data_IF_544876461321
#
_entry.id   IF_544876461321
#
_cell.length_a   1.000
_cell.length_b   1.000
_cell.length_c   1.000
_cell.angle_alpha   90.00
_cell.angle_beta   90.00
_cell.angle_gamma   90.00
#
_symmetry.space_group_name_H-M   'P 1'
#
loop_
_entity.id
_entity.type
_entity.pdbx_description
1 polymer ?
#
# COMPACT_ATOMS: atom_id res chain seq x y z
N UNK A 1 -15.53 -14.21 5.56
CA UNK A 1 -15.01 -13.22 6.64
C UNK A 1 -16.44 -13.74 7.18
N UNK A 2 -16.74 -13.86 8.68
CA UNK A 2 -17.62 -14.23 9.67
C UNK A 2 -19.04 -13.11 9.34
N UNK A 3 -20.40 -13.76 9.50
CA UNK A 3 -21.22 -13.26 8.95
C UNK A 3 -21.64 -12.46 9.78
N UNK A 4 -22.96 -11.46 9.49
CA UNK A 4 -23.13 -10.23 10.34
C UNK A 4 -24.06 -10.59 11.86
N UNK A 5 -24.28 -11.27 11.53
CA UNK A 5 -25.20 -12.32 12.34
C UNK A 5 -24.21 -13.08 13.66
N UNK A 6 -23.44 -13.75 13.29
CA UNK A 6 -22.36 -14.03 14.12
C UNK A 6 -21.67 -12.82 14.74
N UNK A 7 -21.21 -12.13 13.97
CA UNK A 7 -20.48 -10.80 14.43
C UNK A 7 -21.25 -10.26 15.71
N UNK A 8 -22.86 -10.37 15.45
CA UNK A 8 -22.99 -9.34 16.41
C UNK A 8 -23.64 -10.29 17.61
N UNK A 9 -24.02 -11.77 17.31
CA UNK A 9 -24.08 -12.47 18.28
C UNK A 9 -22.90 -12.84 19.46
N UNK A 10 -21.87 -12.88 18.58
CA UNK A 10 -21.07 -12.77 19.69
C UNK A 10 -20.54 -11.75 20.40
N UNK A 11 -20.64 -10.71 20.05
CA UNK A 11 -20.25 -9.01 20.43
C UNK A 11 -21.70 -8.71 21.69
N UNK A 12 -22.92 -9.17 21.40
CA UNK A 12 -23.88 -9.04 22.05
C UNK A 12 -24.39 -8.67 23.33
N UNK A 13 -23.15 -9.64 24.29
CA UNK A 13 -23.31 -9.33 25.01
C UNK A 13 -21.88 -9.01 25.95
N UNK A 14 -21.01 -8.44 25.07
CA UNK A 14 -19.67 -8.01 25.54
C UNK A 14 -19.25 -6.82 25.89
N UNK A 15 -18.37 -6.57 27.03
CA UNK A 15 -18.12 -4.72 26.94
C UNK A 15 -16.94 -4.81 26.51
N UNK A 16 -15.92 -5.67 25.65
CA UNK A 16 -14.94 -5.30 25.16
C UNK A 16 -14.53 -6.33 23.93
N UNK A 17 -14.56 -5.57 22.71
CA UNK A 17 -14.37 -5.96 21.11
C UNK A 17 -12.83 -6.31 21.17
N UNK A 18 -12.24 -7.49 20.59
CA UNK A 18 -10.54 -7.28 20.32
C UNK A 18 -10.80 -7.72 18.78
N UNK A 19 -10.46 -7.20 17.85
CA UNK A 19 -10.52 -7.53 16.42
C UNK A 19 -9.61 -6.98 15.45
N UNK A 20 -8.99 -7.19 14.18
CA UNK A 20 -7.96 -6.91 13.28
C UNK A 20 -8.85 -6.73 11.75
N UNK A 21 -9.48 -7.59 11.05
CA UNK A 21 -10.41 -7.01 10.06
C UNK A 21 -11.64 -7.39 10.26
N UNK A 22 -12.35 -7.48 11.28
CA UNK A 22 -14.09 -7.70 11.09
C UNK A 22 -14.64 -6.36 10.76
N UNK A 23 -15.52 -6.22 10.21
CA UNK A 23 -16.66 -5.42 9.61
C UNK A 23 -17.53 -4.95 10.66
N UNK A 24 -17.49 -3.78 11.56
CA UNK A 24 -18.42 -3.16 13.08
C UNK A 24 -18.89 -2.21 12.24
N UNK A 25 -19.63 -2.23 11.78
CA UNK A 25 -21.12 -0.98 11.18
C UNK A 25 -21.99 -0.60 12.41
N UNK A 26 -22.40 0.24 12.44
CA UNK A 26 -23.73 0.85 12.69
C UNK A 26 -25.34 -0.08 13.10
N UNK A 27 -25.15 -0.79 12.51
CA UNK A 27 -25.80 -2.49 12.32
C UNK A 27 -25.46 -3.10 13.27
N UNK A 28 -24.64 -3.40 13.05
CA UNK A 28 -23.66 -4.47 14.42
C UNK A 28 -23.72 -3.78 15.50
N UNK A 29 -23.49 -2.48 15.36
CA UNK A 29 -23.07 -1.78 16.98
C UNK A 29 -24.79 -1.59 17.78
N UNK A 30 -25.84 -1.37 16.82
CA UNK A 30 -26.60 -1.18 17.00
C UNK A 30 -27.84 -2.43 17.90
N UNK A 31 -26.91 -3.88 17.60
CA UNK A 31 -27.10 -5.39 18.31
C UNK A 31 -26.48 -5.53 19.81
N UNK A 32 -25.46 -4.16 19.49
CA UNK A 32 -24.36 -4.82 21.37
C UNK A 32 -24.45 -3.87 22.00
N UNK A 33 -25.52 -3.33 22.91
CA UNK A 33 -25.79 -2.33 23.67
C UNK A 33 -24.96 -1.99 25.07
N UNK A 34 -24.28 -2.88 25.01
CA UNK A 34 -23.31 -3.15 26.10
C UNK A 34 -21.63 -2.82 25.76
N UNK A 35 -21.31 -2.87 24.70
CA UNK A 35 -20.11 -2.69 23.91
C UNK A 35 -19.24 -1.19 24.62
N UNK A 36 -18.41 -1.43 24.88
CA UNK A 36 -17.57 0.24 25.49
C UNK A 36 -16.50 0.43 25.01
N UNK A 37 -16.00 -0.53 24.30
CA UNK A 37 -14.73 -0.71 23.84
C UNK A 37 -14.55 -1.13 22.93
N UNK A 38 -14.01 -1.03 21.62
CA UNK A 38 -13.18 -1.95 20.69
C UNK A 38 -11.53 -1.53 20.36
N UNK A 39 -10.86 -2.55 20.55
CA UNK A 39 -9.44 -2.35 20.51
C UNK A 39 -9.05 -3.30 18.80
N UNK A 40 -8.42 -1.94 18.31
CA UNK A 40 -8.12 -2.71 17.16
C UNK A 40 -6.89 -3.27 17.01
N UNK A 41 -6.72 -5.00 17.20
CA UNK A 41 -5.08 -5.38 16.78
C UNK A 41 -4.48 -4.72 15.08
N UNK A 42 -4.61 -3.54 15.05
CA UNK A 42 -3.69 -3.57 14.20
C UNK A 42 -3.84 -2.11 13.50
N UNK A 43 -3.03 -1.09 12.62
CA UNK A 43 -3.01 0.52 12.55
C UNK A 43 -4.23 0.93 12.13
N UNK A 44 -4.71 0.34 11.01
CA UNK A 44 -6.13 0.64 10.56
C UNK A 44 -7.62 0.78 11.50
N UNK A 45 -8.51 1.18 11.12
CA UNK A 45 -9.74 1.01 11.82
C UNK A 45 -10.84 1.52 11.19
N UNK A 46 -10.17 1.01 9.29
CA UNK A 46 -11.00 1.58 8.35
C UNK A 46 -12.51 0.76 8.46
N UNK A 47 -12.54 -0.13 8.65
CA UNK A 47 -13.54 -1.17 9.01
C UNK A 47 -14.80 -1.27 10.05
N UNK A 48 -13.70 -0.32 11.15
CA UNK A 48 -14.91 0.31 12.15
C UNK A 48 -15.73 1.41 11.96
N UNK A 49 -16.84 1.69 12.01
CA UNK A 49 -18.13 2.78 11.72
C UNK A 49 -17.42 3.72 13.25
N UNK A 50 -16.29 5.00 12.87
CA UNK A 50 -16.34 5.41 14.27
C UNK A 50 -17.02 6.59 14.14
N UNK A 51 -17.78 6.92 13.29
CA UNK A 51 -19.39 7.84 13.56
C UNK A 51 -20.19 7.35 14.76
N UNK A 52 -20.66 5.94 14.19
CA UNK A 52 -21.64 5.26 15.16
C UNK A 52 -20.86 5.12 16.45
N UNK A 53 -20.04 4.86 16.53
CA UNK A 53 -19.03 3.90 17.82
C UNK A 53 -18.91 5.18 18.55
N UNK A 54 -19.18 7.19 18.00
CA UNK A 54 -18.56 8.20 18.93
C UNK A 54 -20.61 8.47 19.25
N UNK A 55 -21.07 8.32 18.56
CA UNK A 55 -22.64 8.24 19.06
C UNK A 55 -23.13 7.61 20.04
N UNK A 56 -22.45 6.70 19.98
CA UNK A 56 -22.78 5.34 21.54
C UNK A 56 -22.03 5.38 22.57
N UNK A 57 -21.27 6.57 22.85
CA UNK A 57 -19.91 6.45 23.65
C UNK A 57 -19.11 5.22 23.91
N UNK A 58 -19.12 4.47 22.71
CA UNK A 58 -18.09 3.13 22.69
C UNK A 58 -16.69 3.92 22.04
N UNK A 59 -15.63 3.48 22.75
CA UNK A 59 -14.46 3.58 22.37
C UNK A 59 -13.72 2.77 21.39
N UNK A 60 -12.65 3.60 20.95
CA UNK A 60 -12.39 2.68 19.71
C UNK A 60 -10.38 3.08 19.82
N UNK A 61 -9.86 2.22 20.36
CA UNK A 61 -8.45 2.40 20.17
C UNK A 61 -7.45 1.07 18.91
N UNK A 62 -6.78 1.67 18.39
CA UNK A 62 -5.68 1.17 17.47
C UNK A 62 -3.86 0.82 18.24
N UNK A 63 -3.55 0.04 17.40
CA UNK A 63 -2.18 -0.06 17.95
C UNK A 63 -1.02 0.77 16.94
N UNK A 64 -0.88 2.05 16.92
CA UNK A 64 -0.35 2.70 16.22
C UNK A 64 1.35 2.56 16.15
N UNK A 65 1.70 2.35 15.03
CA UNK A 65 3.48 2.23 14.77
C UNK A 65 4.03 0.52 15.37
N UNK A 66 2.95 -0.17 15.50
CA UNK A 66 3.58 -1.37 16.25
C UNK A 66 4.34 -2.39 14.76
N UNK A 67 3.66 -2.32 13.58
CA UNK A 67 4.42 -2.92 12.13
C UNK A 67 4.79 -1.70 11.44
N UNK A 68 5.38 -0.68 11.64
CA UNK A 68 5.81 0.33 10.83
C UNK A 68 7.40 -0.26 10.28
N UNK A 69 8.00 -1.32 11.40
CA UNK A 69 9.52 -1.78 10.65
C UNK A 69 9.22 -2.63 10.01
N UNK A 70 8.44 -3.81 10.33
CA UNK A 70 8.16 -4.36 9.26
C UNK A 70 7.23 -4.33 7.83
N UNK A 71 6.41 -3.11 7.78
CA UNK A 71 6.01 -2.80 6.68
C UNK A 71 6.90 -1.96 5.38
N UNK A 72 8.04 -1.38 6.39
CA UNK A 72 8.57 -0.77 5.67
C UNK A 72 9.89 -1.71 5.22
N UNK A 73 9.97 -2.63 6.09
CA UNK A 73 11.37 -3.45 5.38
C UNK A 73 10.53 -4.73 4.35
N UNK A 74 8.82 -5.03 4.34
CA UNK A 74 7.79 -4.97 3.38
C UNK A 74 8.69 -4.57 2.08
N UNK A 75 8.26 -2.88 2.09
CA UNK A 75 8.14 -2.46 1.03
C UNK A 75 9.28 -2.13 0.31
N UNK A 76 10.62 -2.80 1.15
CA UNK A 76 11.65 -2.57 0.31
C UNK A 76 11.90 -4.01 -0.60
N UNK A 77 11.61 -5.43 0.21
CA UNK A 77 11.42 -6.72 -0.45
C UNK A 77 10.44 -6.33 -1.89
N UNK A 78 9.78 -6.22 -1.44
CA UNK A 78 8.53 -5.84 -2.70
C UNK A 78 9.33 -4.77 -4.06
N UNK A 79 10.26 -4.27 -3.56
CA UNK A 79 11.25 -3.17 -4.57
C UNK A 79 12.13 -4.67 -5.33
N UNK A 80 12.61 -5.15 -4.40
CA UNK A 80 13.49 -5.98 -4.90
C UNK A 80 13.20 -7.13 -5.58
N UNK A 81 12.06 -7.37 -5.22
CA UNK A 81 10.97 -8.39 -6.21
C UNK A 81 11.02 -7.74 -7.27
N UNK A 82 10.62 -7.00 -7.72
CA UNK A 82 10.29 -6.44 -9.25
C UNK A 82 11.03 -6.25 -9.30
N UNK A 83 12.43 -5.04 -9.06
CA UNK A 83 13.56 -4.74 -9.65
C UNK A 83 14.52 -5.61 -10.11
N UNK A 84 14.30 -6.76 -9.34
CA UNK A 84 15.27 -8.07 -9.91
C UNK A 84 14.05 -9.23 -10.61
N UNK A 85 13.26 -9.02 -10.21
CA UNK A 85 12.46 -9.96 -11.48
C UNK A 85 12.17 -11.31 -10.69
N UNK A 86 12.10 -11.35 -9.06
CA UNK A 86 12.68 -12.60 -8.16
C UNK A 86 11.91 -13.62 -8.76
N UNK A 87 10.47 -13.10 -8.02
CA UNK A 87 9.24 -14.22 -8.49
C UNK A 87 9.05 -14.55 -10.52
N UNK A 88 9.58 -13.58 -10.88
CA UNK A 88 9.72 -14.02 -12.46
C UNK A 88 10.16 -15.17 -12.35
N UNK A 89 11.33 -14.63 -12.15
CA UNK A 89 12.38 -16.27 -12.55
C UNK A 89 12.01 -17.41 -11.68
N UNK A 90 12.17 -16.84 -10.23
CA UNK A 90 11.48 -18.60 -9.56
C UNK A 90 10.18 -19.27 -9.84
N UNK A 91 9.22 -18.78 -10.90
CA UNK A 91 8.32 -19.00 -11.43
C UNK A 91 8.38 -19.73 -12.52
N UNK A 92 9.63 -19.04 -13.30
CA UNK A 92 9.77 -20.10 -14.68
C UNK A 92 11.03 -21.03 -13.81
N UNK A 93 11.74 -21.36 -12.76
CA UNK A 93 12.45 -22.34 -12.57
C UNK A 93 11.67 -23.28 -12.02
N UNK A 94 10.94 -23.34 -11.24
CA UNK A 94 9.78 -24.37 -10.76
C UNK A 94 8.96 -24.93 -11.84
N UNK A 95 8.24 -23.86 -12.93
CA UNK A 95 7.18 -24.45 -13.96
C UNK A 95 7.51 -25.18 -15.14
N UNK A 96 9.11 -24.48 -15.66
CA UNK A 96 9.81 -24.93 -16.44
C UNK A 96 11.18 -25.83 -16.38
N UNK A 97 11.57 -26.07 -17.78
CA UNK A 97 12.73 -26.48 -17.54
C UNK A 97 13.89 -25.80 -19.04
N UNK A 98 13.27 -24.21 -19.12
CA UNK A 98 13.71 -23.49 -19.66
C UNK A 98 15.06 -23.31 -19.27
N UNK A 99 15.77 -23.11 -18.00
CA UNK A 99 17.02 -22.62 -17.41
C UNK A 99 18.28 -23.72 -17.31
N UNK A 100 17.34 -25.23 -17.02
CA UNK A 100 18.10 -26.18 -17.35
C UNK A 100 18.78 -26.56 -19.09
N UNK A 101 17.89 -25.91 -19.92
CA UNK A 101 18.22 -26.09 -21.22
C UNK A 101 18.80 -25.03 -21.96
N UNK A 102 19.01 -23.87 -21.00
CA UNK A 102 19.52 -22.46 -21.64
C UNK A 102 20.58 -22.29 -21.38
N UNK A 103 20.81 -22.29 -19.97
CA UNK A 103 22.02 -22.11 -18.86
C UNK A 103 21.67 -20.40 -18.58
N UNK A 104 20.86 -20.05 -19.15
CA UNK A 104 20.18 -18.46 -19.01
C UNK A 104 19.25 -17.98 -18.98
N UNK A 105 19.16 -17.31 -18.12
CA UNK A 105 16.87 -16.42 -18.30
C UNK A 105 17.38 -15.28 -19.01
N UNK A 106 18.62 -14.26 -18.71
CA UNK A 106 18.90 -13.30 -19.02
C UNK A 106 17.86 -12.52 -20.21
N UNK A 107 17.80 -13.02 -21.49
CA UNK A 107 16.93 -12.65 -21.95
C UNK A 107 15.80 -12.86 -22.02
N UNK A 108 14.99 -13.21 -21.09
CA UNK A 108 13.40 -13.63 -20.72
C UNK A 108 13.25 -12.51 -20.11
N UNK A 109 14.14 -11.92 -19.17
CA UNK A 109 13.79 -10.86 -17.90
C UNK A 109 14.57 -9.77 -18.45
N UNK A 110 15.67 -9.63 -19.64
CA UNK A 110 15.93 -8.28 -19.51
C UNK A 110 17.25 -7.92 -19.64
N UNK A 111 18.05 -6.52 -19.53
CA UNK A 111 19.61 -5.96 -19.81
C UNK A 111 20.34 -6.33 -18.19
N UNK A 112 21.34 -5.78 -18.15
CA UNK A 112 22.26 -5.61 -17.42
C UNK A 112 21.46 -5.07 -15.86
N UNK A 113 21.50 -5.74 -14.90
CA UNK A 113 21.13 -5.21 -13.63
C UNK A 113 21.38 -4.23 -12.98
N UNK A 114 20.80 -2.99 -12.61
CA UNK A 114 20.83 -2.07 -12.17
C UNK A 114 21.14 -1.82 -10.72
N UNK A 115 21.70 -0.56 -10.31
CA UNK A 115 21.87 -0.89 -8.44
C UNK A 115 21.07 0.34 -7.83
N UNK A 116 20.59 -0.30 -6.72
CA UNK A 116 20.05 0.95 -5.63
C UNK A 116 20.30 2.39 -6.13
N UNK A 117 22.12 2.75 -6.00
CA UNK A 117 22.48 3.90 -6.26
C UNK A 117 22.18 4.78 -7.92
N UNK A 118 21.39 3.93 -8.22
CA UNK A 118 21.08 4.24 -9.89
C UNK A 118 18.90 4.96 -9.51
N UNK A 119 18.29 4.53 -8.78
CA UNK A 119 17.33 4.79 -7.92
C UNK A 119 17.04 5.96 -7.47
N UNK A 120 15.68 6.09 -7.92
CA UNK A 120 15.43 7.34 -6.97
C UNK A 120 14.09 7.28 -6.34
N UNK A 121 14.04 6.78 -5.44
CA UNK A 121 12.72 6.39 -4.30
C UNK A 121 11.42 7.90 -4.09
N UNK A 122 10.52 7.60 -4.87
CA UNK A 122 9.27 8.38 -4.28
C UNK A 122 8.49 8.09 -3.21
N UNK A 123 8.34 8.52 -2.62
CA UNK A 123 7.87 7.75 -1.36
C UNK A 123 6.27 9.15 -0.81
N UNK A 124 5.11 9.09 -1.01
CA UNK A 124 3.48 9.47 -0.78
C UNK A 124 3.45 9.02 0.32
N UNK A 125 3.66 9.88 1.56
CA UNK A 125 2.94 9.61 2.40
C UNK A 125 4.17 9.77 3.44
N UNK A 126 5.09 10.94 3.47
CA UNK A 126 5.98 10.92 4.50
C UNK A 126 5.50 10.77 6.37
N UNK A 127 4.76 9.83 6.89
CA UNK A 127 4.70 10.09 7.91
C UNK A 127 6.04 9.25 8.96
N UNK A 128 5.21 8.49 9.71
CA UNK A 128 6.15 7.31 10.83
C UNK A 128 6.77 6.32 9.59
N UNK A 129 6.00 5.57 9.01
CA UNK A 129 6.43 4.61 8.13
C UNK A 129 6.80 4.95 6.53
N UNK A 130 6.62 6.21 5.97
CA UNK A 130 7.51 6.81 5.18
C UNK A 130 8.99 6.99 5.53
N UNK A 131 8.84 7.70 6.75
CA UNK A 131 10.51 8.12 7.06
C UNK A 131 11.05 7.11 7.19
N UNK A 132 11.03 5.49 7.59
CA UNK A 132 11.45 4.47 7.96
C UNK A 132 11.72 4.28 6.49
N UNK A 133 10.82 3.77 5.82
CA UNK A 133 11.24 3.58 4.02
C UNK A 133 12.33 3.90 3.86
N UNK A 134 12.31 5.62 3.93
CA UNK A 134 13.55 6.48 3.30
C UNK A 134 15.06 6.14 3.98
N UNK A 135 14.47 6.22 4.99
CA UNK A 135 16.07 5.85 6.27
C UNK A 135 16.63 4.20 5.31
N UNK A 136 15.78 3.44 4.99
CA UNK A 136 16.50 1.81 4.54
C UNK A 136 16.92 2.13 3.16
N UNK A 137 16.06 3.09 2.58
CA UNK A 137 16.85 3.51 1.14
C UNK A 137 17.91 4.15 1.02
N UNK A 138 18.07 5.12 1.77
CA UNK A 138 19.51 6.08 1.29
C UNK A 138 20.27 5.00 2.23
N UNK A 139 20.31 3.86 3.00
CA UNK A 139 21.43 3.13 3.53
C UNK A 139 21.37 2.42 2.41
N UNK A 140 21.08 1.71 1.25
CA UNK A 140 20.76 1.54 0.44
C UNK A 140 21.77 1.90 -0.59
N UNK A 141 21.81 3.05 -0.83
CA UNK A 141 22.37 4.09 -1.43
C UNK A 141 21.51 4.95 -2.21
N UNK A 142 19.82 4.82 -2.31
CA UNK A 142 18.87 5.70 -2.87
C UNK A 142 18.75 6.84 -3.17
N UNK A 143 18.57 7.68 -3.57
CA UNK A 143 18.40 8.92 -4.07
C UNK A 143 16.72 9.16 -3.11
N UNK A 144 16.40 9.86 -2.15
CA UNK A 144 15.22 9.73 -2.05
C UNK A 144 14.28 11.20 -2.19
N UNK A 145 12.91 10.98 -2.35
CA UNK A 145 12.01 12.37 -2.75
C UNK A 145 10.58 11.81 -1.92
N UNK A 146 10.35 12.92 -1.12
CA UNK A 146 9.53 12.97 -0.11
C UNK A 146 8.01 13.79 -0.74
N UNK A 147 6.97 12.94 -0.90
CA UNK A 147 5.88 14.03 -1.72
C UNK A 147 5.79 14.96 -0.96
N UNK A 148 4.98 15.92 -1.28
CA UNK A 148 4.23 17.02 -0.09
C UNK A 148 2.67 16.66 -0.91
N UNK A 149 1.38 16.84 -0.77
CA UNK A 149 0.30 16.42 -1.10
C UNK A 149 -0.34 17.04 -2.66
N UNK A 150 -0.31 16.31 -2.95
CA UNK A 150 -1.14 16.75 -4.65
C UNK A 150 -2.19 18.42 -4.41
N UNK A 151 -3.13 18.35 -3.62
CA UNK A 151 -3.96 19.81 -3.46
C UNK A 151 -4.11 19.97 -1.64
N UNK A 152 -2.89 20.86 -1.64
CA UNK A 152 -2.44 20.86 -0.18
C UNK A 152 -4.15 22.36 0.25
N UNK A 153 -4.39 22.11 1.31
CA UNK A 153 -5.68 22.87 2.27
C UNK A 153 -4.99 24.45 2.26
N UNK A 154 -3.81 24.46 2.13
CA UNK A 154 -3.66 26.05 2.27
C UNK A 154 -2.04 26.47 1.19
N UNK A 155 -2.48 27.21 0.18
CA UNK A 155 -1.72 27.51 -0.72
C UNK A 155 -0.48 27.83 -0.23
N UNK A 156 0.92 27.27 0.41
CA UNK A 156 1.58 27.30 0.99
C UNK A 156 2.74 26.30 -0.07
N UNK A 157 4.16 26.95 -0.19
CA UNK A 157 5.25 26.46 -0.61
C UNK A 157 4.97 25.23 -0.14
N UNK A 158 5.84 23.84 -0.57
CA UNK A 158 6.21 22.77 -0.36
C UNK A 158 6.82 22.87 1.19
N UNK A 159 6.22 22.03 2.06
CA UNK A 159 6.95 21.52 3.12
C UNK A 159 8.54 21.94 3.00
N UNK A 160 9.46 22.24 4.18
CA UNK A 160 10.61 22.67 3.88
C UNK A 160 11.26 20.76 3.70
N UNK A 161 11.95 20.14 2.86
CA UNK A 161 12.34 19.03 2.55
C UNK A 161 11.33 18.12 1.43
N UNK A 162 10.34 19.02 1.19
CA UNK A 162 9.43 17.76 0.63
C UNK A 162 9.02 18.38 -1.51
N UNK A 163 9.60 17.40 -2.06
CA UNK A 163 9.21 17.34 -3.70
C UNK A 163 7.53 17.66 -4.10
N UNK A 164 7.11 18.80 -4.91
CA UNK A 164 6.20 18.46 -5.04
C UNK A 164 5.85 16.93 -6.42
N UNK A 165 4.20 17.21 -5.53
CA UNK A 165 3.37 15.17 -5.95
C UNK A 165 3.83 15.21 -7.35
N UNK A 166 3.65 16.28 -8.35
CA UNK A 166 4.10 15.95 -9.97
C UNK A 166 5.42 15.52 -10.26
N UNK A 167 6.21 16.52 -9.74
CA UNK A 167 7.69 16.61 -9.96
C UNK A 167 8.12 15.25 -9.19
N UNK A 168 7.50 14.51 -8.20
CA UNK A 168 7.95 13.05 -7.40
C UNK A 168 8.03 12.10 -8.59
N UNK A 169 6.48 12.05 -9.31
CA UNK A 169 6.18 11.12 -10.16
C UNK A 169 7.11 11.39 -11.51
N UNK A 170 7.46 12.30 -11.86
CA UNK A 170 8.14 12.44 -13.21
C UNK A 170 9.42 11.87 -12.83
N UNK A 171 10.21 12.36 -11.43
CA UNK A 171 11.74 11.63 -11.24
C UNK A 171 12.02 10.62 -10.35
N UNK A 172 10.61 9.64 -10.10
CA UNK A 172 11.06 8.68 -9.37
C UNK A 172 11.13 7.08 -10.15
N UNK A 173 12.48 6.20 -9.80
CA UNK A 173 12.21 5.11 -10.53
C UNK A 173 11.63 4.25 -9.80
N UNK A 174 11.08 4.63 -8.62
CA UNK A 174 10.12 3.77 -7.45
C UNK A 174 8.85 4.57 -7.10
N UNK A 175 8.26 4.32 -7.04
CA UNK A 175 7.25 5.18 -5.74
C UNK A 175 6.52 4.08 -4.84
N UNK A 176 6.80 4.47 -3.41
CA UNK A 176 5.81 3.54 -2.48
C UNK A 176 4.84 4.61 -1.99
N UNK A 177 3.55 4.22 -2.06
CA UNK A 177 2.50 4.57 -1.31
C UNK A 177 2.83 4.58 0.43
N UNK A 178 2.65 5.27 1.50
CA UNK A 178 2.38 5.17 2.74
C UNK A 178 1.56 6.02 3.23
N UNK A 179 0.22 6.76 2.29
CA UNK A 179 -0.21 7.37 3.26
C UNK A 179 -1.57 7.00 3.41
N UNK A 180 -2.05 7.16 4.44
CA UNK A 180 -3.56 6.60 4.54
C UNK A 180 -4.57 6.84 4.01
N UNK A 181 -5.79 6.41 3.18
CA UNK A 181 -6.96 6.07 2.71
C UNK A 181 -8.15 7.10 3.31
N UNK A 182 -7.87 8.27 2.22
CA UNK A 182 -8.71 8.89 2.78
C UNK A 182 -9.90 9.94 1.53
N UNK A 183 -11.09 10.80 1.52
CA UNK A 183 -11.32 11.28 0.39
C UNK A 183 -10.66 12.00 -0.29
N UNK A 184 -9.58 12.16 0.03
CA UNK A 184 -8.42 13.12 -0.48
C UNK A 184 -7.09 12.27 -1.50
N UNK A 185 -7.33 11.13 -0.93
CA UNK A 185 -5.99 10.18 -1.54
C UNK A 185 -6.86 9.08 -2.03
N UNK A 186 -8.05 8.89 -2.14
CA UNK A 186 -9.33 7.53 -3.08
C UNK A 186 -8.36 8.14 -4.40
N UNK A 187 -8.56 7.11 -4.90
CA UNK A 187 -7.99 7.11 -6.75
C UNK A 187 -6.93 8.30 -6.80
N UNK A 188 -5.66 8.27 -5.55
CA UNK A 188 -4.87 9.15 -5.53
C UNK A 188 -4.01 9.01 -7.22
N UNK A 189 -3.56 8.13 -7.41
CA UNK A 189 -3.23 7.48 -8.10
C UNK A 189 -3.86 6.93 -9.11
N UNK A 190 -4.41 7.51 -10.40
CA UNK A 190 -4.95 6.87 -11.43
C UNK A 190 -4.45 7.14 -12.66
N UNK A 191 -5.07 7.17 -13.92
CA UNK A 191 -4.96 7.06 -15.21
C UNK A 191 -3.74 8.45 -15.35
N UNK A 192 -4.40 9.50 -15.02
CA UNK A 192 -2.96 10.56 -15.14
C UNK A 192 -2.09 10.96 -14.55
N UNK A 193 -1.97 10.23 -13.37
CA UNK A 193 -0.84 10.21 -12.83
C UNK A 193 -0.03 9.16 -13.02
N UNK A 194 -0.56 7.83 -13.24
CA UNK A 194 0.66 6.91 -14.10
C UNK A 194 0.96 7.43 -15.23
N UNK A 195 0.15 8.04 -16.23
CA UNK A 195 0.98 9.06 -17.39
C UNK A 195 2.23 10.16 -17.38
N UNK A 196 1.85 10.64 -15.51
CA UNK A 196 3.40 11.30 -15.51
C UNK A 196 4.60 10.63 -15.35
N UNK A 197 4.12 9.37 -14.93
CA UNK A 197 5.15 8.56 -14.56
C UNK A 197 6.82 7.93 -15.24
N UNK A 198 7.23 7.77 -15.02
CA UNK A 198 8.44 7.25 -16.23
C UNK A 198 8.33 5.89 -16.12
N UNK A 199 8.14 5.11 -18.00
CA UNK A 199 7.95 4.43 -18.09
C UNK A 199 8.85 2.97 -17.85
N UNK A 200 9.86 3.21 -16.74
CA UNK A 200 10.85 2.48 -16.10
C UNK A 200 10.43 2.46 -14.78
N UNK A 201 9.55 3.18 -14.47
CA UNK A 201 9.21 3.54 -13.22
C UNK A 201 7.95 1.99 -12.61
N UNK A 202 8.65 1.91 -11.02
CA UNK A 202 8.00 0.70 -10.17
C UNK A 202 6.77 1.42 -9.11
N UNK A 203 5.79 0.70 -9.38
CA UNK A 203 5.17 1.43 -8.44
C UNK A 203 4.68 0.58 -7.17
N UNK A 204 4.64 0.69 -6.05
CA UNK A 204 4.47 -0.44 -4.95
C UNK A 204 3.23 0.69 -3.75
N UNK A 205 2.56 -0.15 -3.31
CA UNK A 205 1.43 0.15 -2.02
C UNK A 205 1.57 -0.70 -1.55
N UNK A 206 1.81 -0.32 -0.50
CA UNK A 206 1.98 -0.72 0.84
C UNK A 206 0.83 -0.23 2.36
N UNK A 207 -0.02 0.81 1.65
CA UNK A 207 -0.52 1.75 2.45
C UNK A 207 -2.14 0.94 2.43
N UNK A 208 -2.91 1.30 1.54
CA UNK A 208 -4.79 0.30 1.52
C UNK A 208 -4.87 0.62 -0.04
N UNK A 209 -5.92 -0.61 -0.07
CA UNK A 209 -6.51 -0.58 -1.49
C UNK A 209 -7.39 0.39 -1.79
N UNK A 210 -7.41 0.79 -2.98
CA UNK A 210 -8.00 2.54 -3.05
C UNK A 210 -7.41 3.68 -3.68
N UNK A 211 -6.60 3.77 -2.66
CA UNK A 211 -5.31 4.68 -3.26
C UNK A 211 -5.00 4.70 -4.68
N UNK A 212 -4.54 3.86 -5.08
CA UNK A 212 -4.79 3.11 -6.63
C UNK A 212 -5.49 2.87 -7.29
N UNK A 213 -6.37 3.37 -8.04
CA UNK A 213 -7.11 2.86 -9.17
C UNK A 213 -6.65 1.60 -9.86
N UNK A 214 -6.88 0.54 -9.31
CA UNK A 214 -6.56 -1.06 -9.73
C UNK A 214 -7.00 -1.07 -11.25
N UNK A 215 -8.01 -0.56 -11.59
CA UNK A 215 -8.18 -0.60 -13.75
C UNK A 215 -7.16 0.06 -13.96
N UNK A 216 -6.91 1.21 -13.83
CA UNK A 216 -5.98 2.49 -14.74
C UNK A 216 -4.87 1.67 -14.41
N UNK A 217 -4.35 0.83 -13.06
CA UNK A 217 -2.79 0.21 -13.03
C UNK A 217 -2.90 -0.80 -14.07
N UNK A 218 -4.21 -1.62 -13.96
CA UNK A 218 -4.00 -3.22 -14.75
C UNK A 218 -3.86 -2.78 -16.74
N UNK A 219 -4.21 -1.02 -16.76
CA UNK A 219 -4.31 -0.94 -18.09
C UNK A 219 -2.37 -0.02 -18.31
N UNK A 220 -2.10 0.12 -17.56
CA UNK A 220 -0.88 1.44 -17.78
C UNK A 220 0.13 -0.14 -17.71
N UNK A 221 0.14 -1.23 -17.21
CA UNK A 221 1.07 -2.20 -16.85
C UNK A 221 0.50 -3.14 -18.52
N UNK A 222 -0.08 -3.47 -18.83
CA UNK A 222 -0.09 -4.08 -20.20
C UNK A 222 -0.63 -3.30 -21.13
N UNK A 223 -0.32 -1.68 -21.35
CA UNK A 223 0.50 -1.31 -22.76
C UNK A 223 1.60 -1.10 -22.12
N UNK A 224 2.56 -1.38 -20.86
CA UNK A 224 3.85 -0.94 -20.88
C UNK A 224 4.37 0.12 -20.76
N UNK A 225 3.44 1.14 -20.10
CA UNK A 225 3.26 2.60 -19.47
C UNK A 225 4.15 2.61 -17.92
N UNK A 226 4.01 1.38 -17.79
CA UNK A 226 4.41 1.21 -16.49
C UNK A 226 5.45 -0.24 -15.92
N UNK A 227 6.45 -0.19 -15.54
CA UNK A 227 7.52 -1.64 -15.46
C UNK A 227 6.57 -2.71 -14.75
N UNK A 228 6.37 -2.12 -13.52
CA UNK A 228 5.75 -3.03 -12.42
C UNK A 228 5.01 -2.48 -11.50
N UNK A 229 4.43 -3.52 -10.97
CA UNK A 229 3.51 -2.94 -9.51
C UNK A 229 3.39 -4.19 -9.24
N UNK A 230 4.03 -3.70 -7.25
CA UNK A 230 3.71 -4.62 -6.16
C UNK A 230 2.11 -4.20 -5.33
N UNK A 231 1.67 -5.00 -5.02
CA UNK A 231 0.41 -4.74 -3.44
C UNK A 231 0.33 -5.45 -2.88
N UNK A 232 0.10 -5.30 -1.62
CA UNK A 232 -0.34 -6.28 -0.33
C UNK A 232 -1.92 -5.87 0.28
N UNK A 233 -1.78 -4.73 -0.16
CA UNK A 233 -3.40 -4.22 -0.16
C UNK A 233 -4.34 -3.95 -1.43
N UNK A 234 -5.69 -4.43 -1.08
CA UNK A 234 -6.87 -4.48 -2.15
C UNK A 234 -8.05 -3.83 -2.32
N UNK A 235 -8.58 -2.87 -2.61
CA UNK A 235 -10.13 -2.53 -2.71
C UNK A 235 -10.80 -3.24 -1.69
N UNK A 236 -10.94 -4.40 -2.27
CA UNK A 236 -12.12 -5.78 -2.32
C UNK A 236 -10.73 -6.90 -0.88
N UNK A 237 -10.70 -6.78 -0.29
CA UNK A 237 -10.28 -8.20 0.84
C UNK A 237 -11.09 -8.75 1.34
N UNK A 238 -10.90 -9.81 1.39
CA UNK A 238 -9.91 -10.66 0.86
C UNK A 238 -9.68 -10.81 -0.76
N UNK A 239 -7.90 -10.83 -1.05
CA UNK A 239 -8.00 -10.85 -2.73
C UNK A 239 -8.06 -12.26 -3.12
N UNK A 240 -8.34 -12.37 -4.29
CA UNK A 240 -7.96 -13.88 -5.37
C UNK A 240 -7.75 -13.32 -6.43
N UNK A 241 -7.95 -14.42 -7.56
CA UNK A 241 -7.51 -14.05 -8.60
C UNK A 241 -8.39 -13.34 -9.81
N UNK A 242 -9.69 -12.49 -9.52
CA UNK A 242 -10.50 -11.45 -9.74
C UNK A 242 -9.89 -10.30 -9.54
N UNK A 243 -9.05 -10.04 -8.51
CA UNK A 243 -9.38 -9.03 -7.84
C UNK A 243 -7.19 -8.38 -7.27
N UNK A 244 -6.48 -9.67 -7.66
CA UNK A 244 -5.15 -9.23 -7.89
C UNK A 244 -4.77 -9.08 -9.21
N UNK A 245 -3.97 -7.69 -8.99
CA UNK A 245 -3.34 -6.72 -9.62
C UNK A 245 -2.45 -7.58 -10.83
#
# INVERSE_FOLDING_TARGET
PPSSATISSHLATADIAITTRVPITAATLAKCPRLKLIAVFAIGTDMIDLAACKERGVQVCNVPAASNEAVAEHAIALFFALRRNIVGVHNKLVNTEDWMKTGNLTPTFGGLPGTCREEVMGIIGAGELGNRVATIARALGMSVLLSARKNPTSPTTPTPGRTAFTTLLQQSTVIILTCPLTPSTLNLISGPELSLMRPDALLINVARGGIVDEEALVCALREGRLKGAASDVFVEEPAGEANSV
#
